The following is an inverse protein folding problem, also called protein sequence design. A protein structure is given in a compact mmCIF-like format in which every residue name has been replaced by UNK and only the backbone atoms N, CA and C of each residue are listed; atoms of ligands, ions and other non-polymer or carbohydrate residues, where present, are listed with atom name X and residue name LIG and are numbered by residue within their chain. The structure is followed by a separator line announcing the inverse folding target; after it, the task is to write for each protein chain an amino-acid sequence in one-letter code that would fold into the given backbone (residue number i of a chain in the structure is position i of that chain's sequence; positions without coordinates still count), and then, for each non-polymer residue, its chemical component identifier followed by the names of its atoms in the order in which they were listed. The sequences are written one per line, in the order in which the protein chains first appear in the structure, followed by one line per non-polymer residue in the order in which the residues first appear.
data_IF_711583298666
#
_entry.id   IF_711583298666
#
_cell.length_a   1.000
_cell.length_b   1.000
_cell.length_c   1.000
_cell.angle_alpha   90.00
_cell.angle_beta   90.00
_cell.angle_gamma   90.00
#
_symmetry.space_group_name_H-M   'P 1'
#
loop_
_entity.id
_entity.type
_entity.pdbx_description
1 polymer ?
#
# COMPACT_ATOMS: atom_id res chain seq x y z
N UNK A 1 -33.53 49.54 -29.26
CA UNK A 1 -33.15 48.64 -30.77
C UNK A 1 -31.72 48.64 -30.64
N UNK A 2 -30.63 47.43 -30.14
CA UNK A 2 -29.33 47.13 -30.27
C UNK A 2 -29.41 45.66 -30.01
N UNK A 3 -29.60 44.94 -30.86
CA UNK A 3 -29.65 43.25 -30.99
C UNK A 3 -27.93 42.48 -31.16
N UNK A 4 -27.56 41.94 -29.97
CA UNK A 4 -26.49 40.81 -30.16
C UNK A 4 -25.98 40.32 -31.80
N UNK A 5 -24.46 40.48 -31.66
CA UNK A 5 -23.63 39.55 -32.02
C UNK A 5 -22.66 39.03 -31.33
N UNK A 6 -22.50 38.12 -30.74
CA UNK A 6 -21.17 37.50 -30.41
C UNK A 6 -21.52 36.20 -31.14
N UNK A 7 -20.25 35.75 -31.75
CA UNK A 7 -20.21 34.85 -32.39
C UNK A 7 -19.44 33.56 -31.57
N UNK A 8 -20.30 32.27 -31.80
CA UNK A 8 -19.36 31.44 -30.74
C UNK A 8 -18.79 30.53 -31.40
N UNK A 9 -16.77 31.00 -31.25
CA UNK A 9 -16.21 29.73 -31.77
C UNK A 9 -16.29 28.47 -31.29
N UNK A 10 -17.50 27.35 -31.67
CA UNK A 10 -17.48 25.75 -31.28
C UNK A 10 -17.06 25.14 -32.63
N UNK A 11 -15.39 25.13 -32.49
CA UNK A 11 -14.76 23.87 -33.56
C UNK A 11 -13.99 23.17 -32.67
N UNK A 12 -14.26 21.66 -32.38
CA UNK A 12 -13.63 20.84 -31.17
C UNK A 12 -14.80 20.28 -30.13
N UNK A 13 -15.85 19.76 -30.74
CA UNK A 13 -16.65 18.70 -30.18
C UNK A 13 -17.80 18.13 -31.10
N UNK A 14 -18.02 17.57 -31.93
CA UNK A 14 -18.57 16.91 -33.04
C UNK A 14 -17.50 15.78 -33.63
N UNK A 15 -16.99 14.44 -33.21
CA UNK A 15 -17.20 13.78 -34.25
C UNK A 15 -16.23 11.83 -33.33
N UNK A 16 -17.03 12.18 -32.38
CA UNK A 16 -16.55 10.38 -31.59
C UNK A 16 -17.98 9.90 -31.90
N UNK A 17 -19.04 10.24 -32.34
CA UNK A 17 -20.27 9.32 -32.12
C UNK A 17 -19.78 7.88 -33.12
N UNK A 18 -19.96 7.03 -32.68
CA UNK A 18 -19.95 5.98 -33.02
C UNK A 18 -18.22 4.90 -33.29
N UNK A 19 -18.10 4.05 -31.81
CA UNK A 19 -18.00 2.80 -31.76
C UNK A 19 -18.08 2.27 -30.47
N UNK A 20 -19.09 2.28 -29.68
CA UNK A 20 -18.93 0.83 -28.77
C UNK A 20 -19.96 -0.24 -29.06
N UNK A 21 -20.52 -0.55 -30.00
CA UNK A 21 -21.29 -1.09 -30.51
C UNK A 21 -22.17 -2.65 -29.67
N UNK A 22 -21.12 -2.54 -28.33
CA UNK A 22 -21.39 -3.55 -27.49
C UNK A 22 -21.61 -3.47 -26.05
N UNK A 23 -21.80 -2.34 -25.65
CA UNK A 23 -22.33 -2.65 -24.26
C UNK A 23 -23.14 -0.64 -24.07
N UNK A 24 -24.25 -1.46 -22.97
CA UNK A 24 -24.92 -0.78 -22.51
C UNK A 24 -24.53 0.88 -21.74
N UNK A 25 -24.22 1.84 -22.55
CA UNK A 25 -23.72 3.30 -21.98
C UNK A 25 -25.06 4.04 -21.15
N UNK A 26 -24.34 4.68 -20.41
CA UNK A 26 -24.88 6.08 -19.66
C UNK A 26 -23.92 7.09 -20.21
N UNK A 27 -25.14 8.14 -20.84
CA UNK A 27 -24.75 9.46 -21.84
C UNK A 27 -25.49 10.45 -20.82
N UNK A 28 -24.87 11.69 -20.00
CA UNK A 28 -25.44 12.29 -19.11
C UNK A 28 -25.64 13.78 -19.97
N UNK A 29 -25.49 13.92 -21.24
CA UNK A 29 -26.06 14.53 -22.02
C UNK A 29 -26.07 13.67 -23.58
N UNK A 30 -27.48 14.20 -24.19
CA UNK A 30 -27.10 12.81 -25.50
C UNK A 30 -26.62 13.17 -26.49
N UNK A 31 -25.99 12.20 -27.17
CA UNK A 31 -25.22 12.95 -28.27
C UNK A 31 -25.82 13.13 -29.95
N UNK A 32 -25.17 14.08 -30.89
CA UNK A 32 -25.82 14.35 -31.61
C UNK A 32 -27.60 14.52 -31.59
N UNK A 33 -28.09 14.85 -30.29
CA UNK A 33 -29.83 15.62 -30.46
C UNK A 33 -29.45 16.62 -30.17
N UNK A 34 -29.66 17.98 -30.42
CA UNK A 34 -30.13 19.34 -29.95
C UNK A 34 -30.98 19.37 -29.13
N UNK A 35 -30.90 19.32 -28.11
CA UNK A 35 -32.40 19.34 -26.79
C UNK A 35 -32.25 20.70 -26.62
N UNK A 36 -33.52 21.33 -26.50
CA UNK A 36 -33.25 22.96 -25.30
C UNK A 36 -32.68 22.85 -23.65
N UNK A 37 -32.24 23.46 -23.24
CA UNK A 37 -31.87 23.73 -22.17
C UNK A 37 -32.72 23.48 -21.33
N UNK A 38 -33.98 23.47 -21.82
CA UNK A 38 -35.21 23.21 -20.55
C UNK A 38 -35.53 21.65 -20.70
N UNK A 39 -35.06 21.10 -21.69
CA UNK A 39 -35.56 19.54 -22.06
C UNK A 39 -34.45 18.41 -22.24
N UNK A 40 -33.10 19.19 -21.53
CA UNK A 40 -31.97 18.56 -20.68
C UNK A 40 -32.32 17.13 -20.00
N UNK A 41 -32.36 15.77 -21.17
CA UNK A 41 -32.19 14.44 -20.83
C UNK A 41 -31.22 14.09 -20.78
N UNK A 42 -30.72 12.99 -20.45
CA UNK A 42 -29.73 12.07 -20.39
C UNK A 42 -30.23 10.93 -21.21
N UNK A 43 -29.75 10.00 -21.53
CA UNK A 43 -30.06 8.76 -21.94
C UNK A 43 -28.68 7.27 -22.05
N UNK A 44 -29.71 6.13 -22.11
CA UNK A 44 -28.73 5.08 -22.53
C UNK A 44 -28.89 4.74 -23.64
N UNK A 45 -28.06 4.28 -24.17
CA UNK A 45 -27.12 3.69 -24.96
C UNK A 45 -27.64 2.36 -25.39
N UNK A 46 -28.13 1.50 -25.73
CA UNK A 46 -28.14 -0.14 -25.31
C UNK A 46 -26.74 -0.36 -26.57
N UNK A 47 -26.75 -1.92 -26.73
CA UNK A 47 -25.50 -2.96 -27.13
C UNK A 47 -25.64 -2.67 -28.50
N UNK A 48 -26.56 -2.27 -29.30
CA UNK A 48 -27.10 -1.85 -31.10
C UNK A 48 -26.71 -0.52 -31.04
N UNK A 49 -26.64 -0.09 -30.10
CA UNK A 49 -25.92 1.64 -30.03
C UNK A 49 -27.45 2.45 -30.95
N UNK A 50 -28.44 2.33 -29.98
CA UNK A 50 -29.99 3.21 -29.94
C UNK A 50 -29.81 3.65 -28.56
N UNK A 51 -30.20 4.82 -29.06
CA UNK A 51 -30.54 5.67 -27.73
C UNK A 51 -31.67 5.56 -27.51
N UNK A 52 -32.06 5.39 -25.73
CA UNK A 52 -33.25 5.62 -25.33
C UNK A 52 -32.86 6.89 -24.47
N UNK A 53 -33.74 7.80 -24.51
CA UNK A 53 -34.18 9.24 -23.43
C UNK A 53 -34.56 8.72 -22.37
N UNK A 54 -34.15 9.09 -21.05
CA UNK A 54 -34.71 9.31 -20.02
C UNK A 54 -34.92 10.33 -19.48
N UNK A 55 -36.53 10.87 -19.45
CA UNK A 55 -37.20 12.07 -19.13
C UNK A 55 -36.25 12.23 -18.24
N UNK A 56 -36.53 13.74 -17.36
CA UNK A 56 -36.59 14.73 -16.44
C UNK A 56 -37.39 13.82 -15.07
N UNK A 57 -37.55 13.36 -14.06
CA UNK A 57 -37.65 12.60 -13.23
C UNK A 57 -38.15 13.28 -12.13
N UNK A 58 -37.16 14.65 -12.10
CA UNK A 58 -37.30 15.54 -10.68
C UNK A 58 -35.54 14.78 -9.87
N UNK A 59 -35.83 15.50 -9.01
CA UNK A 59 -34.38 15.38 -7.99
C UNK A 59 -33.82 14.39 -8.09
N UNK A 60 -34.41 13.00 -7.94
CA UNK A 60 -33.68 11.70 -7.45
C UNK A 60 -34.10 10.92 -8.57
N UNK A 61 -33.03 10.56 -9.36
CA UNK A 61 -33.32 9.45 -10.61
C UNK A 61 -32.80 8.09 -10.71
N UNK A 62 -33.81 7.03 -10.59
CA UNK A 62 -33.27 5.58 -10.66
C UNK A 62 -32.97 4.79 -11.77
N UNK A 63 -31.77 4.78 -11.85
CA UNK A 63 -31.41 3.69 -13.10
C UNK A 63 -30.61 2.95 -13.10
N UNK A 64 -31.28 1.99 -11.81
CA UNK A 64 -30.73 0.88 -10.95
C UNK A 64 -31.55 -0.15 -11.80
N UNK A 65 -30.49 -1.55 -12.20
CA UNK A 65 -30.92 -2.79 -13.03
C UNK A 65 -31.21 -2.46 -14.65
N UNK A 66 -30.25 -1.74 -14.74
CA UNK A 66 -30.32 -1.65 -16.66
C UNK A 66 -29.66 -2.13 -17.43
N UNK A 67 -28.51 -2.98 -16.63
CA UNK A 67 -27.81 -3.29 -17.26
C UNK A 67 -26.32 -2.65 -17.92
N UNK A 68 -26.36 -1.38 -16.96
CA UNK A 68 -25.52 -0.59 -17.75
C UNK A 68 -23.93 -0.75 -17.59
N UNK A 69 -23.16 -1.03 -18.64
CA UNK A 69 -21.59 -1.55 -18.38
C UNK A 69 -20.56 -0.36 -17.99
N UNK A 70 -20.94 1.24 -18.81
CA UNK A 70 -20.23 2.12 -19.09
C UNK A 70 -20.72 3.42 -18.81
N UNK A 71 -20.28 3.84 -17.92
CA UNK A 71 -20.95 5.59 -17.64
C UNK A 71 -19.73 6.56 -18.77
N UNK A 72 -20.37 7.25 -19.36
CA UNK A 72 -19.81 7.69 -20.58
C UNK A 72 -19.73 9.41 -19.80
N UNK A 73 -21.01 10.06 -19.19
CA UNK A 73 -20.48 11.39 -18.34
C UNK A 73 -21.80 11.01 -17.59
N UNK A 74 -21.84 11.60 -16.38
CA UNK A 74 -22.90 11.90 -15.66
C UNK A 74 -23.72 12.79 -15.99
N UNK A 75 -25.12 12.55 -15.61
CA UNK A 75 -25.87 13.80 -15.81
C UNK A 75 -25.84 14.81 -14.37
N UNK A 76 -25.79 16.10 -15.16
CA UNK A 76 -25.48 17.25 -14.57
C UNK A 76 -26.48 17.39 -13.10
N UNK A 77 -28.02 17.68 -13.88
CA UNK A 77 -29.41 17.80 -13.17
C UNK A 77 -29.85 17.25 -11.90
N UNK A 78 -29.55 16.07 -12.18
CA UNK A 78 -30.01 15.50 -10.72
C UNK A 78 -28.97 15.58 -9.42
N UNK A 79 -29.83 15.71 -8.26
CA UNK A 79 -29.28 15.59 -7.08
C UNK A 79 -28.75 14.10 -6.47
N UNK A 80 -29.42 13.26 -6.73
CA UNK A 80 -29.97 11.85 -6.46
C UNK A 80 -29.60 11.42 -7.35
N UNK A 81 -28.80 10.04 -7.89
CA UNK A 81 -28.33 9.13 -8.52
C UNK A 81 -28.73 7.68 -8.10
N UNK A 82 -29.43 6.88 -8.74
CA UNK A 82 -29.54 5.63 -8.50
C UNK A 82 -28.62 4.49 -9.91
N UNK A 83 -27.28 4.45 -9.58
CA UNK A 83 -26.83 3.41 -10.77
C UNK A 83 -26.95 1.91 -9.94
N UNK A 84 -27.09 1.46 -9.28
CA UNK A 84 -26.75 -0.09 -8.32
C UNK A 84 -27.59 -0.74 -8.97
N UNK A 85 -26.80 -2.09 -8.78
CA UNK A 85 -27.27 -2.92 -9.41
C UNK A 85 -26.56 -3.14 -11.02
N UNK A 86 -26.33 -2.45 -11.81
CA UNK A 86 -25.43 -2.45 -12.97
C UNK A 86 -24.37 -3.33 -13.28
N UNK A 87 -23.58 -3.30 -14.22
CA UNK A 87 -22.15 -3.54 -14.59
C UNK A 87 -20.91 -2.76 -14.61
N UNK A 88 -21.26 -1.78 -13.85
CA UNK A 88 -20.54 -0.66 -14.08
C UNK A 88 -19.00 -0.69 -13.85
N UNK A 89 -18.25 -0.78 -14.50
CA UNK A 89 -16.78 -0.73 -13.74
C UNK A 89 -15.93 0.55 -13.64
N UNK A 90 -16.50 1.58 -14.60
CA UNK A 90 -15.71 2.87 -14.41
C UNK A 90 -16.55 3.73 -14.74
N UNK A 91 -16.32 5.43 -14.36
CA UNK A 91 -16.52 6.18 -14.01
C UNK A 91 -15.74 7.06 -14.60
N UNK A 92 -15.20 7.06 -16.15
CA UNK A 92 -13.44 7.95 -16.66
C UNK A 92 -13.65 9.22 -16.82
N UNK A 93 -14.58 9.42 -17.19
CA UNK A 93 -14.95 11.16 -17.47
C UNK A 93 -16.43 12.09 -16.62
N UNK A 94 -15.67 12.75 -15.79
CA UNK A 94 -16.79 14.16 -15.19
C UNK A 94 -16.72 15.19 -15.95
N UNK A 95 -17.34 15.66 -16.93
CA UNK A 95 -17.21 17.31 -17.40
C UNK A 95 -17.39 18.30 -16.32
N UNK A 96 -15.99 18.70 -15.89
CA UNK A 96 -15.71 19.77 -14.84
C UNK A 96 -16.57 21.24 -15.33
N UNK A 97 -17.11 21.60 -16.83
CA UNK A 97 -17.14 22.61 -17.69
C UNK A 97 -18.62 22.64 -17.16
N UNK A 98 -19.20 21.49 -16.97
CA UNK A 98 -20.52 21.95 -16.53
C UNK A 98 -21.04 21.48 -15.00
N UNK A 99 -21.65 22.56 -14.38
CA UNK A 99 -21.65 22.25 -12.60
C UNK A 99 -22.78 21.25 -12.39
N UNK A 100 -22.23 20.05 -11.49
CA UNK A 100 -23.42 19.21 -11.55
C UNK A 100 -23.79 19.34 -10.02
N UNK A 101 -25.05 19.35 -9.53
CA UNK A 101 -25.54 19.33 -8.80
C UNK A 101 -25.88 18.18 -7.70
N UNK A 102 -25.28 16.90 -8.72
CA UNK A 102 -25.41 16.12 -7.58
C UNK A 102 -24.51 15.49 -6.35
N UNK A 103 -25.45 15.17 -5.79
CA UNK A 103 -25.14 14.88 -3.82
C UNK A 103 -25.04 13.78 -3.15
N UNK A 104 -25.79 12.61 -4.06
CA UNK A 104 -26.00 11.48 -3.92
C UNK A 104 -25.79 10.71 -4.74
N UNK A 105 -24.63 9.65 -4.79
CA UNK A 105 -24.65 8.94 -5.93
C UNK A 105 -24.98 7.23 -5.46
N UNK A 106 -25.47 6.38 -6.02
CA UNK A 106 -25.40 5.01 -5.64
C UNK A 106 -24.73 3.92 -6.89
N UNK A 107 -23.58 3.48 -6.19
CA UNK A 107 -23.06 2.94 -7.29
C UNK A 107 -22.66 1.09 -6.64
N UNK A 108 -23.77 1.35 -5.45
CA UNK A 108 -23.75 -0.61 -4.69
C UNK A 108 -24.15 -1.82 -6.17
N UNK A 109 -23.77 -3.03 -5.78
CA UNK A 109 -24.09 -4.55 -6.98
C UNK A 109 -23.26 -3.85 -7.95
N UNK A 110 -22.21 -3.06 -8.26
CA UNK A 110 -21.73 -2.88 -9.64
C UNK A 110 -20.49 -3.43 -9.83
N UNK A 111 -19.11 -3.68 -10.43
CA UNK A 111 -18.63 -4.28 -11.05
C UNK A 111 -17.13 -3.39 -10.74
N UNK A 112 -16.97 -2.02 -9.88
CA UNK A 112 -15.88 -1.83 -9.24
C UNK A 112 -15.12 -2.24 -8.81
N UNK A 113 -13.74 -1.87 -8.56
CA UNK A 113 -12.47 -2.31 -8.51
C UNK A 113 -11.47 -1.01 -8.06
N UNK A 114 -10.49 -1.74 -7.09
CA UNK A 114 -9.45 -0.65 -6.36
C UNK A 114 -9.03 0.61 -7.73
N UNK A 115 -8.86 0.05 -8.95
CA UNK A 115 -8.13 0.08 -9.99
C UNK A 115 -9.19 1.29 -11.34
N UNK A 116 -10.54 1.27 -10.87
CA UNK A 116 -11.60 2.16 -11.40
C UNK A 116 -11.17 3.38 -11.46
N UNK A 117 -11.81 3.83 -12.50
CA UNK A 117 -11.82 4.95 -12.74
C UNK A 117 -12.94 5.69 -11.95
N UNK A 118 -12.63 6.85 -11.45
CA UNK A 118 -13.65 7.38 -10.49
C UNK A 118 -14.01 8.88 -10.83
N UNK A 119 -13.88 9.46 -11.70
CA UNK A 119 -14.50 10.77 -11.52
C UNK A 119 -15.61 11.27 -11.26
N UNK A 120 -15.88 12.26 -9.92
CA UNK A 120 -17.20 12.33 -9.61
C UNK A 120 -17.01 13.95 -9.41
N UNK A 121 -18.60 14.24 -9.21
CA UNK A 121 -18.46 15.79 -9.06
C UNK A 121 -17.76 16.58 -7.78
N UNK A 122 -17.41 17.82 -7.43
CA UNK A 122 -17.14 17.98 -6.61
C UNK A 122 -17.95 18.34 -5.03
N UNK A 123 -19.42 18.43 -5.82
CA UNK A 123 -20.59 18.48 -4.84
C UNK A 123 -20.80 17.03 -4.39
N UNK A 124 -20.62 16.37 -4.32
CA UNK A 124 -21.21 14.77 -4.19
C UNK A 124 -20.70 14.68 -2.52
N UNK A 125 -21.69 14.24 -1.62
CA UNK A 125 -21.69 14.26 -0.27
C UNK A 125 -22.06 12.59 0.24
N UNK A 126 -22.94 12.19 -0.89
CA UNK A 126 -22.51 10.48 0.02
C UNK A 126 -22.88 9.36 -1.19
N UNK A 127 -21.67 8.82 -1.06
CA UNK A 127 -20.92 7.34 -1.92
C UNK A 127 -21.35 6.24 -1.73
N UNK A 128 -22.55 5.76 -2.46
CA UNK A 128 -22.55 4.05 -1.93
C UNK A 128 -21.44 3.19 -3.17
N UNK A 129 -20.41 2.17 -2.72
CA UNK A 129 -19.95 1.35 -3.16
C UNK A 129 -19.85 -0.03 -2.54
N UNK A 130 -20.94 -0.01 -2.01
CA UNK A 130 -21.11 -1.64 -1.11
C UNK A 130 -21.21 -2.71 -2.52
N UNK A 131 -20.95 -3.89 -2.04
CA UNK A 131 -21.02 -5.18 -2.66
C UNK A 131 -20.81 -4.43 -4.32
N UNK A 132 -18.95 -4.34 -3.93
CA UNK A 132 -18.10 -4.41 -5.42
C UNK A 132 -17.57 -5.04 -5.00
N UNK A 133 -16.32 -5.08 -5.78
CA UNK A 133 -15.03 -5.64 -6.14
C UNK A 133 -13.83 -5.32 -5.58
N UNK A 134 -13.67 -3.95 -4.94
CA UNK A 134 -12.64 -3.03 -4.02
C UNK A 134 -12.08 -4.00 -3.09
N UNK A 135 -10.36 -4.40 -3.60
CA UNK A 135 -9.87 -5.35 -2.76
C UNK A 135 -8.98 -4.59 -1.84
N UNK A 136 -8.59 -3.25 -2.27
CA UNK A 136 -7.39 -2.84 -1.53
C UNK A 136 -7.47 -1.33 -1.48
N UNK A 137 -7.36 -0.17 -0.53
CA UNK A 137 -7.72 1.40 -0.60
C UNK A 137 -5.79 1.39 -0.23
N UNK A 138 -5.61 1.99 -1.39
CA UNK A 138 -3.64 2.36 -1.48
C UNK A 138 -3.56 3.63 -2.34
N UNK A 139 -2.98 4.49 -1.59
CA UNK A 139 -3.55 6.21 -2.52
C UNK A 139 -4.31 6.13 -3.20
N UNK A 140 -5.79 5.99 -2.72
CA UNK A 140 -7.37 6.19 -3.64
C UNK A 140 -6.92 7.41 -4.21
N UNK A 141 -6.99 7.66 -5.51
CA UNK A 141 -6.89 8.97 -5.82
C UNK A 141 -8.66 9.57 -5.74
N UNK A 142 -8.99 9.03 -6.30
CA UNK A 142 -10.89 9.38 -6.32
C UNK A 142 -11.01 10.55 -4.79
N UNK A 143 -10.46 10.06 -3.59
CA UNK A 143 -11.33 10.46 -2.53
C UNK A 143 -10.51 11.89 -2.42
N UNK A 144 -9.33 12.09 -3.07
CA UNK A 144 -9.00 13.64 -3.19
C UNK A 144 -9.06 14.11 -3.98
N UNK A 145 -10.29 14.32 -5.02
CA UNK A 145 -10.92 14.88 -6.01
C UNK A 145 -12.44 15.26 -5.21
N UNK A 146 -12.61 14.46 -3.93
CA UNK A 146 -14.13 14.73 -3.56
C UNK A 146 -14.48 15.78 -1.88
N UNK A 147 -13.75 16.79 -2.13
CA UNK A 147 -13.67 17.48 -1.13
C UNK A 147 -14.65 17.70 0.07
N UNK A 148 -16.30 17.50 -0.75
CA UNK A 148 -17.40 17.59 -0.11
C UNK A 148 -18.27 16.37 0.55
N UNK A 149 -17.32 15.15 0.18
CA UNK A 149 -18.05 14.22 0.95
C UNK A 149 -18.03 13.74 2.06
N UNK A 150 -19.46 13.50 2.74
CA UNK A 150 -19.26 13.33 4.08
C UNK A 150 -19.94 11.94 4.31
N UNK A 151 -20.24 10.94 3.81
CA UNK A 151 -20.33 9.64 3.97
C UNK A 151 -20.09 9.02 2.65
N UNK A 152 -19.18 8.12 3.41
CA UNK A 152 -18.66 6.67 2.40
C UNK A 152 -18.76 5.30 2.57
N UNK A 153 -20.00 4.65 1.66
CA UNK A 153 -19.71 3.23 2.12
C UNK A 153 -19.57 2.16 1.01
N UNK A 154 -18.30 1.29 1.71
CA UNK A 154 -17.11 0.63 1.00
C UNK A 154 -17.98 -1.18 1.64
N UNK A 155 -19.16 -1.41 2.04
CA UNK A 155 -19.49 -2.78 2.92
C UNK A 155 -19.56 -3.81 1.82
N UNK A 156 -19.56 -4.76 2.11
CA UNK A 156 -19.63 -5.79 1.33
C UNK A 156 -18.73 -5.98 0.01
N UNK A 157 -17.56 -5.81 0.25
CA UNK A 157 -16.40 -5.64 -0.89
C UNK A 157 -15.20 -6.70 -0.87
N UNK A 158 -14.37 -6.54 -1.18
CA UNK A 158 -13.62 -7.42 -1.25
C UNK A 158 -11.88 -6.85 -0.70
N UNK A 159 -12.69 -6.23 0.34
CA UNK A 159 -11.19 -5.04 0.91
C UNK A 159 -10.61 -5.57 2.18
N UNK A 160 -9.47 -6.10 1.62
CA UNK A 160 -8.31 -6.37 2.98
C UNK A 160 -7.31 -5.81 3.28
N UNK A 161 -7.27 -4.28 2.14
CA UNK A 161 -6.04 -3.72 3.06
C UNK A 161 -6.56 -2.43 3.09
N UNK A 162 -6.62 -1.46 4.07
CA UNK A 162 -6.81 0.32 3.83
C UNK A 162 -5.45 0.91 4.23
N UNK A 163 -4.35 1.46 3.16
CA UNK A 163 -2.91 1.75 3.72
C UNK A 163 -2.76 2.80 2.52
N UNK A 164 -2.18 3.91 3.29
CA UNK A 164 -1.77 5.36 2.80
C UNK A 164 -3.09 6.54 2.21
N UNK A 165 -4.23 6.20 2.22
CA UNK A 165 -5.29 6.65 2.07
C UNK A 165 -5.83 7.82 2.70
N UNK A 166 -6.03 9.11 2.40
CA UNK A 166 -6.28 10.29 3.11
C UNK A 166 -7.58 10.12 2.37
N UNK A 167 -8.43 10.42 3.53
CA UNK A 167 -10.01 10.35 3.77
C UNK A 167 -10.25 12.35 3.48
N UNK A 168 -11.57 12.46 2.67
CA UNK A 168 -11.57 14.09 2.87
C UNK A 168 -11.77 14.47 4.49
N UNK A 169 -11.32 15.44 4.87
CA UNK A 169 -11.60 16.28 6.11
C UNK A 169 -13.00 16.41 6.48
N UNK A 170 -14.15 16.37 5.60
CA UNK A 170 -15.39 16.29 5.92
C UNK A 170 -16.32 15.28 5.97
N UNK A 171 -15.49 13.84 5.55
CA UNK A 171 -15.58 12.70 6.23
C UNK A 171 -16.31 12.36 7.16
N UNK A 172 -17.92 12.24 7.63
CA UNK A 172 -18.52 11.83 8.73
C UNK A 172 -18.77 10.56 9.40
N UNK A 173 -18.69 9.90 8.08
CA UNK A 173 -19.16 8.53 8.29
C UNK A 173 -18.18 7.23 6.92
N UNK A 174 -17.89 6.02 8.04
CA UNK A 174 -17.19 4.70 6.59
C UNK A 174 -17.30 3.90 7.25
N UNK A 175 -18.16 3.30 6.49
CA UNK A 175 -18.36 2.04 6.63
C UNK A 175 -17.38 0.90 5.27
N UNK A 176 -16.90 -0.08 6.23
CA UNK A 176 -16.27 -0.56 5.85
C UNK A 176 -16.70 -2.60 6.24
N UNK A 177 -17.84 -2.70 6.48
CA UNK A 177 -18.28 -3.89 7.45
C UNK A 177 -18.49 -5.02 5.97
N UNK A 178 -18.63 -6.33 6.11
CA UNK A 178 -18.30 -7.22 5.70
C UNK A 178 -17.54 -7.20 4.73
N UNK A 179 -15.80 -7.29 4.98
CA UNK A 179 -14.84 -6.77 4.61
C UNK A 179 -13.73 -7.83 5.65
N UNK A 180 -12.37 -8.48 4.50
CA UNK A 180 -11.91 -9.45 5.04
C UNK A 180 -10.33 -8.48 5.29
N UNK A 181 -10.74 -7.39 6.19
CA UNK A 181 -9.73 -6.66 6.11
C UNK A 181 -8.71 -6.83 7.39
N UNK A 182 -7.58 -7.11 6.68
CA UNK A 182 -6.37 -7.79 7.84
C UNK A 182 -5.21 -6.86 8.05
N UNK A 183 -5.03 -5.36 7.83
CA UNK A 183 -4.59 -4.64 7.78
C UNK A 183 -5.01 -2.99 7.56
N UNK A 184 -5.00 -2.12 8.62
CA UNK A 184 -5.73 -0.58 8.57
C UNK A 184 -4.34 0.17 8.85
N UNK A 185 -3.81 0.75 7.93
CA UNK A 185 -2.75 1.35 8.34
C UNK A 185 -2.62 2.86 7.72
N UNK A 186 -2.51 3.99 8.98
CA UNK A 186 -3.05 5.28 8.72
C UNK A 186 -1.91 6.08 8.96
N UNK A 187 -2.24 7.74 8.55
CA UNK A 187 -1.15 8.42 9.17
C UNK A 187 -2.05 9.28 10.00
N UNK A 188 -1.57 9.74 11.08
CA UNK A 188 -2.42 10.57 12.07
C UNK A 188 -3.52 11.61 11.77
N UNK A 189 -2.95 12.40 10.54
CA UNK A 189 -4.59 13.12 10.37
C UNK A 189 -5.64 12.04 9.96
N UNK A 190 -5.11 10.95 9.40
CA UNK A 190 -7.10 10.35 9.23
C UNK A 190 -7.46 9.60 10.66
N UNK A 191 -6.32 8.92 11.15
CA UNK A 191 -6.81 8.84 12.60
C UNK A 191 -7.17 9.65 13.70
N UNK A 192 -6.94 10.91 13.18
CA UNK A 192 -7.65 11.81 14.38
C UNK A 192 -9.26 12.21 13.83
N UNK A 193 -9.22 12.45 12.43
CA UNK A 193 -10.33 12.18 11.41
C UNK A 193 -11.38 11.21 11.98
N UNK A 194 -10.72 9.67 12.05
CA UNK A 194 -11.70 8.51 12.28
C UNK A 194 -12.11 8.08 13.40
N UNK A 195 -11.56 9.52 14.72
CA UNK A 195 -11.61 9.47 15.96
C UNK A 195 -12.31 10.51 16.65
N UNK A 196 -12.78 11.43 15.82
CA UNK A 196 -13.79 12.59 16.27
C UNK A 196 -14.58 11.89 16.96
N UNK A 197 -15.96 12.51 17.95
CA UNK A 197 -16.86 12.47 18.57
C UNK A 197 -18.06 11.53 17.53
N UNK A 198 -18.03 13.01 16.80
CA UNK A 198 -19.09 13.13 15.80
C UNK A 198 -19.12 12.06 14.67
N UNK A 199 -17.81 11.31 14.43
CA UNK A 199 -17.76 10.10 13.04
C UNK A 199 -18.07 9.01 13.77
N UNK A 200 -18.69 8.31 12.84
CA UNK A 200 -19.49 7.27 12.40
C UNK A 200 -18.43 6.46 11.71
N UNK A 201 -17.31 5.49 12.25
CA UNK A 201 -17.12 4.23 11.80
C UNK A 201 -17.35 2.74 12.11
N UNK A 202 -18.01 2.47 11.30
CA UNK A 202 -18.85 1.01 10.73
C UNK A 202 -18.02 0.11 10.33
N UNK A 203 -17.07 -1.16 11.30
CA UNK A 203 -16.15 -1.98 10.46
C UNK A 203 -16.30 -3.02 11.42
N UNK A 204 -15.91 -4.03 10.71
CA UNK A 204 -15.65 -5.33 11.99
C UNK A 204 -14.68 -5.57 12.64
N UNK A 205 -14.72 -6.46 13.10
CA UNK A 205 -13.40 -6.91 14.62
C UNK A 205 -12.65 -7.06 13.70
N UNK A 206 -10.84 -6.37 13.80
CA UNK A 206 -10.03 -6.94 12.84
C UNK A 206 -9.34 -8.34 13.44
N UNK A 207 -8.55 -9.33 12.70
CA UNK A 207 -7.82 -9.68 13.50
C UNK A 207 -6.85 -9.64 14.52
N UNK A 208 -6.81 -10.26 15.12
CA UNK A 208 -5.66 -9.81 16.49
C UNK A 208 -4.24 -9.91 15.79
N UNK A 209 -3.81 -10.78 14.88
CA UNK A 209 -2.70 -10.38 14.06
C UNK A 209 -2.18 -9.11 13.33
N UNK A 210 -3.32 -7.80 13.25
CA UNK A 210 -2.78 -6.76 12.69
C UNK A 210 -2.29 -6.04 13.03
N UNK A 211 -2.00 -5.74 14.34
CA UNK A 211 -0.07 -5.54 15.49
C UNK A 211 1.08 -5.91 14.87
N UNK A 212 1.07 -7.22 14.96
CA UNK A 212 2.54 -7.78 14.24
C UNK A 212 2.81 -7.30 12.87
N UNK A 213 2.08 -6.89 11.98
CA UNK A 213 2.50 -6.33 11.11
C UNK A 213 2.11 -4.93 11.17
N UNK A 214 2.36 -4.39 12.17
CA UNK A 214 2.21 -2.96 12.17
C UNK A 214 3.49 -2.03 11.82
N UNK A 215 4.40 -1.43 10.77
CA UNK A 215 4.82 -0.40 10.77
C UNK A 215 5.28 0.57 11.78
N UNK A 216 4.24 1.17 12.30
CA UNK A 216 4.08 2.38 12.94
C UNK A 216 3.65 1.74 14.26
N UNK A 217 2.85 2.92 14.75
CA UNK A 217 2.70 2.89 16.61
C UNK A 217 1.13 1.81 16.56
N UNK A 218 0.60 1.07 16.94
CA UNK A 218 -0.49 -0.01 16.89
C UNK A 218 -0.97 1.07 18.30
N UNK A 219 -2.24 1.22 17.62
CA UNK A 219 -3.10 2.20 18.46
C UNK A 219 -4.73 1.72 18.54
N UNK A 220 -5.28 1.81 19.71
CA UNK A 220 -6.62 1.25 20.48
C UNK A 220 -7.74 2.68 19.29
N UNK A 221 -8.11 2.12 19.18
CA UNK A 221 -9.80 2.67 18.47
C UNK A 221 -10.80 3.01 19.61
N UNK A 222 -11.25 4.32 19.69
CA UNK A 222 -11.84 4.46 20.90
C UNK A 222 -13.33 3.50 21.04
N UNK A 223 -13.49 3.23 21.59
CA UNK A 223 -14.99 2.65 21.91
C UNK A 223 -15.04 1.12 21.63
N UNK A 224 -14.08 0.51 21.08
CA UNK A 224 -13.32 -0.58 20.20
C UNK A 224 -12.66 -1.98 20.79
N UNK A 225 -12.64 -2.43 20.82
CA UNK A 225 -11.62 -3.65 21.30
C UNK A 225 -10.29 -4.06 20.40
N UNK A 226 -10.25 -3.07 19.02
CA UNK A 226 -9.46 -2.77 17.76
C UNK A 226 -8.20 -2.03 17.58
N UNK A 227 -7.19 -2.46 17.21
CA UNK A 227 -6.20 -1.92 17.47
C UNK A 227 -6.18 -1.63 15.65
N UNK A 228 -5.71 -0.51 15.65
CA UNK A 228 -4.82 0.20 14.09
C UNK A 228 -3.36 0.84 13.81
N UNK A 229 -2.90 0.34 12.73
CA UNK A 229 -1.59 0.76 12.57
C UNK A 229 -1.27 2.33 12.73
N UNK A 230 -1.22 2.89 13.06
CA UNK A 230 -0.31 4.68 13.03
C UNK A 230 0.40 4.67 12.71
N UNK A 231 0.97 5.21 11.44
CA UNK A 231 2.48 5.39 11.41
C UNK A 231 2.89 6.93 10.58
N UNK A 232 3.86 7.51 11.19
CA UNK A 232 4.28 8.90 11.07
C UNK A 232 5.02 9.62 9.82
N UNK A 233 5.62 8.55 8.99
CA UNK A 233 6.27 9.07 7.43
C UNK A 233 5.78 8.00 6.66
N UNK A 234 6.49 8.52 5.24
CA UNK A 234 5.96 7.90 4.00
C UNK A 234 6.49 6.77 3.84
N UNK A 235 5.60 5.96 3.58
CA UNK A 235 6.07 4.73 3.00
C UNK A 235 6.99 4.19 1.82
N UNK A 236 7.69 4.96 1.14
CA UNK A 236 8.60 5.42 0.29
C UNK A 236 9.96 5.29 1.40
N UNK A 237 10.04 5.74 2.57
CA UNK A 237 11.21 5.23 3.54
C UNK A 237 11.59 3.74 4.00
N UNK A 238 10.22 2.48 3.66
CA UNK A 238 10.58 1.54 4.09
C UNK A 238 11.42 0.89 3.11
N UNK A 239 11.46 1.32 1.85
CA UNK A 239 12.87 1.04 1.33
C UNK A 239 14.04 1.46 1.64
N UNK A 240 14.12 2.76 1.93
CA UNK A 240 14.72 3.51 2.86
C UNK A 240 15.58 2.59 4.06
N UNK A 241 14.68 2.36 4.72
CA UNK A 241 15.15 1.69 6.12
C UNK A 241 15.61 0.24 6.15
N UNK A 242 15.06 -0.52 5.43
CA UNK A 242 15.26 -1.75 4.77
C UNK A 242 17.20 -1.53 4.00
N UNK A 243 17.01 -0.33 3.71
CA UNK A 243 18.59 -0.36 2.98
C UNK A 243 19.38 -0.10 3.80
N UNK A 244 18.73 0.74 4.92
CA UNK A 244 19.69 1.48 5.63
C UNK A 244 20.01 0.01 7.30
N UNK A 245 18.71 -1.17 7.26
CA UNK A 245 19.01 -1.73 7.79
C UNK A 245 20.49 -3.05 7.15
N UNK A 246 20.06 -2.89 5.97
CA UNK A 246 21.10 -3.79 5.00
C UNK A 246 22.02 -3.00 5.06
N UNK A 247 21.93 -2.09 5.15
CA UNK A 247 23.56 -1.68 4.77
C UNK A 247 24.42 -1.53 6.04
N UNK A 248 23.87 -1.16 7.23
CA UNK A 248 23.98 -1.44 8.69
C UNK A 248 24.85 -3.07 9.00
N UNK A 249 24.49 -3.91 8.36
CA UNK A 249 24.73 -5.41 8.12
C UNK A 249 25.98 -6.05 7.08
N UNK A 250 25.51 -5.35 6.20
CA UNK A 250 26.47 -5.01 5.11
C UNK A 250 28.14 -4.74 5.73
N UNK A 251 27.86 -3.46 6.32
CA UNK A 251 29.26 -2.95 6.91
C UNK A 251 29.92 -4.16 7.76
N UNK A 252 29.50 -4.57 8.43
CA UNK A 252 29.98 -5.96 9.63
C UNK A 252 30.73 -6.83 8.73
N UNK A 253 29.38 -7.52 8.10
CA UNK A 253 30.20 -8.75 6.61
C UNK A 253 31.02 -8.40 6.92
N UNK A 254 31.29 -7.18 5.85
CA UNK A 254 32.56 -6.46 5.05
C UNK A 254 33.82 -6.39 6.22
N UNK A 255 33.78 -5.94 7.58
CA UNK A 255 34.53 -5.84 8.49
C UNK A 255 35.19 -6.85 8.46
N UNK A 256 34.15 -7.90 8.77
CA UNK A 256 34.40 -9.58 9.27
C UNK A 256 35.41 -10.58 8.24
N UNK A 257 34.62 -9.65 6.77
CA UNK A 257 35.55 -10.55 5.74
C UNK A 257 37.16 -9.76 5.81
N UNK A 258 37.33 -8.31 5.86
CA UNK A 258 38.57 -7.73 6.00
C UNK A 258 39.12 -8.38 6.97
N UNK A 259 38.68 -8.67 8.14
CA UNK A 259 39.65 -9.28 9.55
C UNK A 259 39.77 -10.48 9.47
N UNK A 260 38.91 -11.35 8.75
CA UNK A 260 39.15 -12.94 8.16
C UNK A 260 40.53 -12.81 7.46
N UNK A 261 40.38 -12.18 6.36
CA UNK A 261 41.26 -11.79 5.15
C UNK A 261 43.06 -11.34 5.74
N UNK A 262 42.59 -10.38 7.09
CA UNK A 262 43.79 -9.58 7.47
C UNK A 262 44.98 -10.83 7.80
N UNK A 263 44.07 -11.63 9.19
CA UNK A 263 44.42 -12.78 9.85
C UNK A 263 45.40 -13.24 9.33
N UNK A 264 44.24 -13.94 7.88
CA UNK A 264 44.95 -14.89 7.19
C UNK A 264 46.21 -14.83 6.03
N UNK A 265 46.12 -12.76 5.81
CA UNK A 265 47.61 -13.17 5.27
C UNK A 265 48.86 -12.84 6.58
N UNK A 266 48.30 -12.85 7.39
CA UNK A 266 48.99 -12.14 8.82
C UNK A 266 49.41 -13.94 9.38
N UNK A 267 49.03 -14.66 9.45
CA UNK A 267 48.89 -16.22 9.62
C UNK A 267 49.92 -16.77 8.38
N UNK A 268 50.08 -16.54 7.22
CA UNK A 268 50.59 -16.85 6.03
C UNK A 268 51.58 -16.36 6.03
N UNK A 269 51.85 -14.75 6.02
CA UNK A 269 53.27 -14.09 6.44
C UNK A 269 54.10 -14.98 7.44
N UNK A 270 53.53 -14.88 8.89
CA UNK A 270 54.21 -15.77 10.26
C UNK A 270 54.60 -17.17 9.48
N UNK A 271 53.91 -17.75 8.81
CA UNK A 271 54.31 -19.36 8.21
C UNK A 271 55.81 -18.98 8.01
N UNK A 272 55.75 -17.96 6.80
CA UNK A 272 56.71 -17.62 6.14
C UNK A 272 58.38 -17.22 6.94
N UNK A 273 57.83 -16.25 7.50
CA UNK A 273 58.95 -16.35 8.77
C UNK A 273 59.81 -17.41 9.46
N UNK A 274 58.95 -18.25 9.87
CA UNK A 274 58.93 -19.75 10.29
C UNK A 274 59.63 -20.60 9.55
N UNK A 275 60.12 -20.13 8.15
CA UNK A 275 61.01 -21.15 7.20
C UNK A 275 62.57 -20.07 7.26
N UNK A 276 62.37 -19.21 7.36
CA UNK A 276 63.60 -18.35 6.92
C UNK A 276 64.38 -17.84 8.24
N UNK A 277 64.60 -19.14 9.05
CA UNK A 277 65.65 -18.57 10.06
C UNK A 277 66.50 -20.32 9.60
N UNK A 278 67.10 -20.31 8.91
CA UNK A 278 68.26 -21.79 9.07
C UNK A 278 69.03 -21.55 10.72
N UNK A 279 68.34 -22.55 11.42
CA UNK A 279 69.24 -22.78 12.38
C UNK A 279 70.66 -22.82 12.51
N UNK A 280 71.04 -21.87 12.76
CA UNK A 280 72.39 -21.95 12.44
C UNK A 280 72.89 -21.97 13.71
N UNK A 281 73.28 -23.60 13.55
CA UNK A 281 74.13 -24.40 14.98
C UNK A 281 75.48 -23.91 15.19
N UNK A 282 75.00 -23.43 16.25
CA UNK A 282 76.49 -22.69 16.77
C UNK A 282 77.51 -23.91 17.17
N UNK A 283 78.20 -24.52 16.40
CA UNK A 283 79.47 -25.47 17.11
C UNK A 283 80.39 -24.42 17.84
N UNK A 284 80.16 -24.55 19.16
CA UNK A 284 80.99 -24.02 20.23
C UNK A 284 81.87 -24.98 19.72
N UNK A 285 83.19 -24.88 19.16
CA UNK A 285 84.45 -25.90 19.31
C UNK A 285 85.19 -25.22 20.40
N UNK A 286 84.98 -25.85 22.12
CA UNK A 286 86.06 -25.53 22.66
C UNK A 286 87.13 -26.98 22.50
N UNK A 287 88.07 -26.34 22.09
CA UNK A 287 89.05 -27.29 21.47
C UNK A 287 89.73 -27.17 23.20
N UNK A 288 89.93 -28.20 24.19
CA UNK A 288 91.11 -28.53 24.53
C UNK A 288 90.77 -29.91 24.38
N UNK A 289 92.74 -30.14 24.78
CA UNK A 289 93.35 -30.60 24.15
C UNK A 289 93.69 -31.77 25.04
N UNK A 290 93.52 -33.04 24.50
CA UNK A 290 93.73 -34.71 25.47
C UNK A 290 92.79 -34.90 25.94
N UNK A 291 92.16 -36.02 25.31
CA UNK A 291 91.80 -37.32 25.57
C UNK A 291 91.07 -38.12 24.47
N UNK A 292 91.41 -39.55 24.39
CA UNK A 292 90.89 -39.97 23.17
C UNK A 292 89.65 -41.25 24.29
N UNK A 293 87.79 -40.71 23.80
CA UNK A 293 87.10 -41.68 23.69
C UNK A 293 86.23 -40.98 23.67
N UNK A 294 85.00 -40.95 22.33
CA UNK A 294 83.43 -40.97 22.28
C UNK A 294 82.86 -41.61 22.93
N UNK A 295 82.02 -40.17 23.53
CA UNK A 295 81.24 -40.27 24.64
C UNK A 295 79.58 -40.44 24.09
N UNK A 296 78.80 -41.90 23.82
CA UNK A 296 77.58 -41.60 23.33
C UNK A 296 76.47 -40.98 24.47
N UNK A 297 76.00 -40.05 24.15
CA UNK A 297 74.50 -39.63 24.87
C UNK A 297 73.35 -40.51 24.55
N UNK A 298 72.97 -41.25 24.83
CA UNK A 298 71.14 -41.11 25.03
C UNK A 298 70.10 -40.73 25.68
N UNK A 299 69.89 -39.76 24.85
CA UNK A 299 68.50 -38.73 25.82
C UNK A 299 67.33 -40.24 25.69
N UNK A 300 66.63 -40.53 27.09
CA UNK A 300 65.64 -41.70 27.27
C UNK A 300 64.30 -40.39 26.76
N UNK A 301 63.50 -40.87 26.61
CA UNK A 301 61.91 -40.23 26.16
C UNK A 301 61.22 -41.13 27.39
N UNK A 302 61.17 -39.63 28.00
CA UNK A 302 60.21 -40.16 29.03
C UNK A 302 59.54 -38.82 29.56
N UNK A 303 57.92 -39.01 29.32
CA UNK A 303 56.58 -37.79 29.61
C UNK A 303 55.15 -38.04 29.50
N UNK A 304 55.25 -39.59 30.43
CA UNK A 304 53.65 -39.49 30.29
C UNK A 304 52.69 -38.79 30.45
N UNK A 305 51.49 -39.00 30.16
CA UNK A 305 50.04 -38.71 30.39
C UNK A 305 49.97 -39.10 32.11
N UNK A 306 48.80 -38.05 32.41
CA UNK A 306 47.70 -39.10 33.38
C UNK A 306 46.34 -38.68 33.31
N UNK A 307 46.12 -39.37 33.18
CA UNK A 307 44.24 -40.16 33.23
C UNK A 307 43.14 -39.06 34.53
N UNK A 308 42.14 -39.17 33.89
CA UNK A 308 40.91 -38.73 34.57
C UNK A 308 40.28 -39.03 35.93
N UNK A 309 40.02 -38.03 36.84
CA UNK A 309 39.14 -38.24 37.77
C UNK A 309 39.02 -38.96 39.42
N UNK A 310 38.48 -38.27 39.92
CA UNK A 310 37.09 -38.30 41.02
C UNK A 310 36.80 -36.85 42.21
N UNK A 311 35.71 -36.69 41.63
CA UNK A 311 35.04 -36.20 43.38
C UNK A 311 35.18 -35.89 44.49
N UNK A 312 34.57 -35.91 45.64
CA UNK A 312 33.99 -34.50 45.83
C UNK A 312 33.85 -34.55 47.54
N UNK A 313 33.38 -33.22 48.08
CA UNK A 313 32.66 -33.09 49.45
C UNK A 313 33.70 -32.65 50.91
N UNK A 314 33.12 -31.43 50.79
CA UNK A 314 33.19 -30.73 51.79
C UNK A 314 33.02 -31.18 53.65
N UNK A 315 33.54 -31.28 54.46
CA UNK A 315 33.44 -30.66 55.43
C UNK A 315 34.43 -30.45 57.02
N UNK A 316 34.43 -28.75 57.27
CA UNK A 316 34.73 -28.48 58.40
C UNK A 316 34.85 -29.03 60.03
N UNK A 317 36.38 -28.62 60.14
CA UNK A 317 36.49 -27.71 61.61
C UNK A 317 37.37 -26.58 61.23
N UNK A 318 37.08 -25.14 61.56
CA UNK A 318 36.63 -24.67 62.97
C UNK A 318 35.92 -23.22 63.07
#
# INVERSE_FOLDING_TARGET
MLAHSFAWTLVGAALSLANSPNVTTLWGGCPGIIMQPTDMSFCIQNEVGALSTVPRMGPAIDLSARGIQMVQSLPSEPTSLDLSKNAIRDIPTFDRTNPSTLQTLNLSWNAMTQDSRLELPSTLKTLDLSYNRISKLFRWAPLSTMPSLTRLILKGNQLSMIRETSFPPTLKELDVTNNPIVSFDMNPATYRLLTQPDFVLKMDKLPADVVTSCVGTPTLLPGTSTYVCVYDGAHDEISAMAFAFLSKYAAVVMCVFVLAFVIRRYRQSRNQDQELYPRDTYLSSNCNQFDDVPVQYRESVTGQEPVIATEDVTRRHV
#
